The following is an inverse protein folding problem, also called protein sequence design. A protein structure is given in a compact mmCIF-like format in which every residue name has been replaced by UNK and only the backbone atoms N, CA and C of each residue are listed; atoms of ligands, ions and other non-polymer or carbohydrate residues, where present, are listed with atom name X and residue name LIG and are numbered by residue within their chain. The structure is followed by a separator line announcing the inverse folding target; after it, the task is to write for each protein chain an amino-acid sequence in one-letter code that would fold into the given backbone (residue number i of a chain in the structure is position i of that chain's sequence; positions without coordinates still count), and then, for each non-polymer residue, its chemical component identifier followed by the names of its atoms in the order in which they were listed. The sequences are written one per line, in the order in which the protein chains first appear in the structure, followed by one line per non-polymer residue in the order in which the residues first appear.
data_IF_659074136776
#
_entry.id   IF_659074136776
#
_cell.length_a   1.000
_cell.length_b   1.000
_cell.length_c   1.000
_cell.angle_alpha   90.00
_cell.angle_beta   90.00
_cell.angle_gamma   90.00
#
_symmetry.space_group_name_H-M   'P 1'
#
loop_
_entity.id
_entity.type
_entity.pdbx_description
1 polymer ?
#
# COMPACT_ATOMS: atom_id res chain seq x y z
N UNK A 1 19.51 10.78 -14.20
CA UNK A 1 18.57 10.64 -13.39
C UNK A 1 17.37 9.27 -13.81
N UNK A 2 18.02 8.37 -13.58
CA UNK A 2 16.79 7.04 -13.88
C UNK A 2 15.97 6.65 -13.54
N UNK A 3 14.90 6.50 -14.18
CA UNK A 3 13.86 5.75 -13.30
C UNK A 3 14.19 4.15 -13.10
N UNK A 4 13.92 3.78 -11.90
CA UNK A 4 13.93 1.90 -12.02
C UNK A 4 12.42 1.85 -12.03
N UNK A 5 12.44 0.21 -12.61
CA UNK A 5 11.10 -0.49 -12.08
C UNK A 5 11.08 -1.84 -12.26
N UNK A 6 10.57 -2.25 -10.83
CA UNK A 6 10.68 -3.81 -10.40
C UNK A 6 9.66 -4.20 -10.85
N UNK A 7 9.61 -5.77 -11.33
CA UNK A 7 8.14 -6.61 -11.24
C UNK A 7 7.25 -6.03 -12.14
N UNK A 8 8.05 -5.81 -13.55
CA UNK A 8 7.65 -4.99 -14.19
C UNK A 8 6.70 -6.28 -15.48
N UNK A 9 5.09 -6.01 -15.73
CA UNK A 9 4.56 -6.82 -16.33
C UNK A 9 3.76 -5.76 -17.89
N UNK A 10 3.06 -6.03 -18.81
CA UNK A 10 2.77 -4.97 -19.41
C UNK A 10 1.46 -3.71 -19.29
N UNK A 11 1.33 -4.38 -18.22
CA UNK A 11 0.67 -3.17 -17.37
C UNK A 11 0.71 -2.37 -16.48
N UNK A 12 1.79 -3.02 -15.40
CA UNK A 12 2.32 -2.18 -14.37
C UNK A 12 3.19 -2.65 -14.13
N UNK A 13 4.73 -1.93 -13.40
CA UNK A 13 5.34 -2.42 -12.37
C UNK A 13 4.82 -1.80 -11.15
N UNK A 14 5.26 -3.39 -10.07
CA UNK A 14 5.04 -3.17 -8.57
C UNK A 14 5.51 -2.61 -8.00
N UNK A 15 6.99 -1.77 -8.13
CA UNK A 15 7.85 -1.24 -7.27
C UNK A 15 8.67 0.02 -8.45
N UNK A 16 7.96 1.26 -8.41
CA UNK A 16 8.97 2.30 -9.43
C UNK A 16 10.34 2.90 -8.16
N UNK A 17 10.89 3.45 -8.56
CA UNK A 17 11.93 3.98 -8.03
C UNK A 17 12.47 5.04 -8.36
N UNK A 18 12.77 6.28 -8.38
CA UNK A 18 13.40 7.68 -9.23
C UNK A 18 14.42 8.82 -7.75
N UNK A 19 14.95 9.51 -8.53
CA UNK A 19 16.01 9.92 -7.74
C UNK A 19 15.44 11.22 -7.53
N UNK A 20 15.21 11.98 -6.21
CA UNK A 20 15.14 13.32 -5.63
C UNK A 20 16.67 13.51 -4.91
N UNK A 21 16.00 14.66 -3.82
CA UNK A 21 17.35 15.24 -2.56
C UNK A 21 17.20 13.63 -1.80
N UNK A 22 16.38 12.53 -2.22
CA UNK A 22 16.92 11.28 -1.84
C UNK A 22 16.36 9.96 -2.97
N UNK A 23 15.80 9.01 -2.45
CA UNK A 23 14.86 8.13 -3.52
C UNK A 23 13.67 8.05 -3.50
N UNK A 24 12.57 8.32 -4.00
CA UNK A 24 11.32 7.70 -4.01
C UNK A 24 10.61 6.34 -4.30
N UNK A 25 9.84 5.94 -3.03
CA UNK A 25 9.71 4.19 -3.81
C UNK A 25 8.45 4.63 -3.98
N UNK A 26 7.29 4.28 -5.07
CA UNK A 26 6.26 4.07 -4.97
C UNK A 26 6.06 2.84 -5.52
N UNK A 27 4.76 2.25 -4.45
CA UNK A 27 4.32 1.16 -5.05
C UNK A 27 2.68 1.09 -6.27
N UNK A 28 2.91 0.07 -6.72
CA UNK A 28 1.38 -0.17 -7.28
C UNK A 28 0.61 -0.49 -6.20
N UNK A 29 -0.79 -0.03 -6.94
CA UNK A 29 -1.99 -0.29 -6.09
C UNK A 29 -1.63 -1.99 -5.30
N UNK A 30 -2.00 -2.32 -3.70
CA UNK A 30 -2.08 -3.59 -3.25
C UNK A 30 -3.71 -3.60 -2.84
N UNK A 31 -4.33 -5.29 -3.49
CA UNK A 31 -5.35 -5.42 -3.44
C UNK A 31 -5.01 -7.05 -2.52
N UNK A 32 -5.65 -8.17 -1.66
CA UNK A 32 -6.07 -8.88 -1.49
C UNK A 32 -5.36 -10.02 -2.77
N UNK A 33 -4.02 -10.74 -2.29
CA UNK A 33 -4.01 -11.92 -3.44
C UNK A 33 -5.30 -13.08 -2.95
N UNK A 34 -6.48 -13.13 -1.72
CA UNK A 34 -7.25 -13.67 -1.79
C UNK A 34 -8.92 -12.78 -1.51
N UNK A 35 -9.27 -13.26 -2.77
CA UNK A 35 -10.41 -12.03 -2.25
C UNK A 35 -11.09 -12.36 -1.51
N UNK A 36 -11.64 -13.63 -1.01
CA UNK A 36 -12.70 -14.39 -0.74
C UNK A 36 -12.43 -14.40 0.83
N UNK A 37 -11.15 -13.83 1.77
CA UNK A 37 -10.93 -13.24 2.87
C UNK A 37 -12.15 -12.04 3.31
N UNK A 38 -12.18 -12.41 4.42
CA UNK A 38 -13.01 -10.71 5.06
C UNK A 38 -12.10 -9.35 5.24
N UNK A 39 -13.02 -8.23 5.93
CA UNK A 39 -11.78 -7.11 5.26
C UNK A 39 -10.81 -7.08 5.80
N UNK A 40 -10.86 -7.44 7.49
CA UNK A 40 -9.61 -7.54 8.18
C UNK A 40 -8.46 -8.53 7.52
N UNK A 41 -8.90 -10.18 6.91
CA UNK A 41 -7.79 -10.02 6.03
C UNK A 41 -7.29 -10.18 5.03
N UNK A 42 -8.20 -9.14 4.50
CA UNK A 42 -7.74 -8.97 2.95
C UNK A 42 -6.84 -7.94 3.77
N UNK A 43 -7.14 -6.83 4.45
CA UNK A 43 -6.52 -5.48 4.70
C UNK A 43 -5.12 -6.40 5.29
N UNK A 44 -4.82 -7.51 6.43
CA UNK A 44 -3.44 -8.17 6.71
C UNK A 44 -2.96 -8.03 5.45
N UNK A 45 -3.54 -9.24 4.55
CA UNK A 45 -2.84 -9.54 3.24
C UNK A 45 -2.00 -8.81 2.17
N UNK A 46 -2.71 -7.27 2.38
CA UNK A 46 -2.42 -6.38 1.29
C UNK A 46 -1.29 -5.73 2.62
N UNK A 47 -0.94 -5.08 3.75
CA UNK A 47 0.31 -5.04 4.31
C UNK A 47 1.20 -5.78 4.51
N UNK A 48 1.04 -7.10 4.06
CA UNK A 48 2.19 -7.64 4.65
C UNK A 48 2.87 -8.05 2.98
N UNK A 49 1.94 -7.36 1.85
CA UNK A 49 2.38 -7.69 0.65
C UNK A 49 3.34 -6.27 0.46
N UNK A 50 2.96 -5.19 1.33
CA UNK A 50 3.52 -3.60 0.73
C UNK A 50 4.55 -4.07 2.04
N UNK A 51 4.75 -4.20 3.18
CA UNK A 51 6.38 -4.62 3.93
C UNK A 51 7.09 -5.20 3.07
N UNK A 52 6.63 -6.55 1.98
CA UNK A 52 7.31 -6.88 1.70
C UNK A 52 8.01 -6.22 0.09
N UNK A 53 7.37 -5.80 -0.74
CA UNK A 53 7.95 -4.95 -1.50
C UNK A 53 8.23 -3.84 -1.22
N UNK A 54 8.39 -3.01 0.36
CA UNK A 54 9.45 -2.15 0.73
C UNK A 54 10.64 -2.36 1.17
N UNK A 55 10.75 -3.70 2.01
CA UNK A 55 12.15 -4.20 1.64
C UNK A 55 12.42 -4.56 0.74
N UNK A 56 11.95 -5.27 -0.68
CA UNK A 56 12.56 -5.28 -1.88
C UNK A 56 12.96 -3.97 -2.41
N UNK A 57 12.46 -2.89 -2.29
CA UNK A 57 12.92 -1.84 -2.70
C UNK A 57 13.94 -1.28 -1.68
N UNK A 58 14.51 -2.18 -0.40
CA UNK A 58 15.33 -1.20 0.50
C UNK A 58 14.84 -0.22 1.56
N UNK A 59 13.72 -0.25 1.37
CA UNK A 59 13.36 0.05 2.81
C UNK A 59 12.07 0.05 3.61
N UNK A 60 11.44 0.71 4.22
CA UNK A 60 10.20 -0.39 4.91
C UNK A 60 9.42 0.74 5.58
N UNK A 61 8.20 0.22 6.57
CA UNK A 61 6.99 1.30 6.68
C UNK A 61 7.37 2.76 7.37
N UNK A 62 8.54 2.11 8.58
CA UNK A 62 8.51 3.64 8.61
C UNK A 62 8.68 4.58 8.13
N UNK A 63 9.85 4.60 6.64
CA UNK A 63 9.57 5.56 5.78
C UNK A 63 8.72 6.05 4.82
N UNK A 64 7.10 5.35 4.93
CA UNK A 64 6.20 5.85 4.49
C UNK A 64 5.98 7.06 3.87
N UNK A 65 5.68 8.00 3.53
CA UNK A 65 5.68 9.48 3.47
C UNK A 65 3.42 9.84 2.39
N UNK A 66 3.24 8.81 2.87
CA UNK A 66 1.75 8.62 1.98
C UNK A 66 1.75 7.37 1.93
N UNK A 67 0.04 7.17 2.05
CA UNK A 67 -0.94 6.13 1.69
C UNK A 67 -2.46 6.80 1.31
N UNK A 68 -2.53 6.08 0.48
CA UNK A 68 -4.00 6.17 -0.24
C UNK A 68 -4.51 4.55 -0.21
N UNK A 69 -5.88 4.97 0.79
CA UNK A 69 -7.14 4.02 0.90
C UNK A 69 -7.63 3.88 0.23
N UNK A 70 -8.61 2.99 -0.63
CA UNK A 70 -9.69 2.79 -1.10
C UNK A 70 -10.74 1.64 -0.52
N UNK A 71 -11.84 1.84 0.54
CA UNK A 71 -12.79 0.83 0.46
C UNK A 71 -13.75 0.64 -0.12
N UNK A 72 -14.12 -0.71 -0.65
CA UNK A 72 -15.50 -1.05 -1.26
C UNK A 72 -16.81 -0.06 -0.74
N UNK A 73 -16.70 -0.12 0.81
CA UNK A 73 -17.67 0.58 1.37
C UNK A 73 -17.15 1.50 2.65
N UNK A 74 -17.54 2.46 2.88
CA UNK A 74 -16.97 3.48 3.97
C UNK A 74 -17.30 3.11 5.36
N UNK A 75 -18.69 2.35 5.42
CA UNK A 75 -18.99 1.54 6.73
C UNK A 75 -18.06 0.45 7.34
N UNK A 76 -17.15 -0.01 6.78
CA UNK A 76 -16.15 -0.67 6.78
C UNK A 76 -14.69 0.23 7.52
N UNK A 77 -14.76 1.39 7.47
CA UNK A 77 -13.85 2.41 7.87
C UNK A 77 -13.03 1.57 8.97
N UNK A 78 -13.61 1.83 10.14
CA UNK A 78 -13.38 1.41 12.08
C UNK A 78 -12.30 0.09 11.92
N UNK A 79 -13.36 -0.48 11.32
CA UNK A 79 -13.02 -2.17 11.23
C UNK A 79 -11.56 -2.23 10.12
N UNK A 80 -11.45 -1.51 9.39
CA UNK A 80 -9.99 -1.38 8.64
C UNK A 80 -9.02 -0.71 9.25
N UNK A 81 -9.15 0.30 9.68
CA UNK A 81 -8.47 1.16 10.49
C UNK A 81 -7.61 0.25 11.80
N UNK A 82 -8.52 -0.65 12.21
CA UNK A 82 -8.24 -1.09 13.37
C UNK A 82 -6.85 -2.45 13.10
N UNK A 83 -6.87 -2.53 11.84
CA UNK A 83 -6.01 -3.53 11.36
C UNK A 83 -4.83 -2.14 11.18
N UNK A 84 -5.00 -1.40 10.59
CA UNK A 84 -4.19 -0.38 9.98
C UNK A 84 -3.11 0.18 11.51
N UNK A 85 -4.21 0.41 12.32
CA UNK A 85 -3.38 0.98 13.17
C UNK A 85 -2.47 -0.01 14.46
N UNK A 86 -2.87 -0.85 14.08
CA UNK A 86 -1.87 -2.60 14.47
C UNK A 86 -0.50 -2.46 14.03
N UNK A 87 -0.61 -2.19 12.46
CA UNK A 87 0.66 -2.03 11.83
C UNK A 87 1.40 -1.24 11.47
N UNK A 88 0.87 -0.04 11.40
CA UNK A 88 1.60 1.53 11.33
C UNK A 88 2.76 1.40 12.32
N UNK A 89 4.09 2.17 12.15
CA UNK A 89 4.89 2.09 12.95
C UNK A 89 4.81 3.42 13.57
N UNK A 90 4.86 3.05 15.29
CA UNK A 90 4.71 4.16 16.05
C UNK A 90 5.43 5.22 15.81
N UNK A 91 4.82 6.63 15.75
CA UNK A 91 5.47 7.68 15.90
C UNK A 91 6.30 7.91 13.77
N UNK A 92 5.47 7.01 13.08
CA UNK A 92 6.32 7.28 11.87
C UNK A 92 5.19 6.79 10.94
N UNK A 93 3.66 7.27 11.39
CA UNK A 93 2.51 7.04 11.03
C UNK A 93 2.32 8.07 9.27
N UNK A 94 2.18 7.88 8.19
CA UNK A 94 2.47 8.42 7.12
C UNK A 94 1.27 9.72 6.63
N UNK A 95 1.32 10.32 6.15
CA UNK A 95 0.36 11.26 5.66
C UNK A 95 -0.74 10.17 4.51
N UNK A 96 -1.96 10.09 5.51
CA UNK A 96 -3.16 9.13 4.80
C UNK A 96 -4.73 10.37 4.20
N UNK A 97 -5.01 9.34 3.16
CA UNK A 97 -6.68 9.70 2.70
C UNK A 97 -6.97 8.09 2.87
N UNK A 98 -8.29 8.41 2.73
CA UNK A 98 -9.18 7.05 2.87
C UNK A 98 -10.88 7.71 2.47
N UNK A 99 -10.84 6.55 1.74
CA UNK A 99 -12.32 7.21 0.48
C UNK A 99 -13.10 5.77 0.37
N UNK A 100 -14.24 5.78 -0.15
CA UNK A 100 -14.72 4.91 -0.77
C UNK A 100 -14.94 4.90 -2.50
N UNK A 101 -14.39 4.17 -2.61
CA UNK A 101 -14.17 3.66 -4.62
C UNK A 101 -15.00 2.38 -5.02
N UNK A 102 -15.50 2.20 -6.64
CA UNK A 102 -15.62 0.78 -6.75
C UNK A 102 -14.11 0.20 -7.47
N UNK A 103 -14.10 -1.07 -6.85
CA UNK A 103 -12.63 -1.71 -7.26
C UNK A 103 -12.42 -2.66 -8.20
N UNK A 104 -11.61 -3.05 -8.66
CA UNK A 104 -11.72 -3.64 -9.94
C UNK A 104 -11.96 -5.17 -9.51
N UNK A 105 -12.39 -5.93 -8.83
CA UNK A 105 -12.92 -6.83 -8.76
C UNK A 105 -13.90 -6.97 -7.57
N UNK A 106 -15.18 -7.39 -7.53
CA UNK A 106 -16.27 -7.02 -6.31
C UNK A 106 -16.06 -7.31 -5.40
N UNK A 107 -15.24 -8.82 -5.20
CA UNK A 107 -15.01 -9.32 -3.35
C UNK A 107 -13.92 -8.69 -2.80
N UNK A 108 -13.40 -7.78 -3.90
CA UNK A 108 -12.77 -6.69 -2.94
C UNK A 108 -12.66 -5.96 -2.05
N UNK A 109 -12.52 -5.83 -1.01
CA UNK A 109 -13.02 -4.90 0.08
C UNK A 109 -12.19 -3.58 0.22
N UNK A 110 -10.81 -3.76 -0.20
CA UNK A 110 -9.80 -2.45 0.58
C UNK A 110 -8.81 -2.64 -0.70
N UNK A 111 -8.18 -1.48 -1.10
CA UNK A 111 -6.71 -1.12 -1.81
C UNK A 111 -6.13 -0.46 -1.34
N UNK A 112 -5.03 -0.27 -1.48
CA UNK A 112 -3.81 0.54 -0.32
C UNK A 112 -2.37 1.06 -1.38
N UNK A 113 -2.33 1.89 -1.78
CA UNK A 113 -1.33 2.32 -2.23
C UNK A 113 -0.28 3.33 -1.42
N UNK A 114 0.83 3.25 -1.21
CA UNK A 114 1.86 3.48 -0.79
C UNK A 114 2.91 4.22 -1.48
N UNK A 115 3.50 5.55 -1.19
CA UNK A 115 4.99 6.00 -1.49
C UNK A 115 5.63 6.48 -0.35
N UNK A 116 7.25 5.63 -0.25
CA UNK A 116 7.98 5.79 0.58
C UNK A 116 9.58 6.63 0.01
N UNK A 117 9.88 6.93 1.27
CA UNK A 117 11.58 7.20 0.91
C UNK A 117 12.74 6.49 1.11
N UNK A 118 13.59 6.44 0.84
CA UNK A 118 15.17 5.33 0.35
C UNK A 118 16.43 6.72 0.13
N UNK A 119 16.86 6.54 1.82
CA UNK A 119 18.07 7.06 1.69
C UNK A 119 19.02 6.04 1.41
#
# INVERSE_FOLDING_TARGET
MTIERRRTSQRMSHIVEFPLSGTMVVLAGQVSSDPDLDLAGQTRNILDKIDSLLIEAGTDKSAITHAYVWLAHVTDFDAMNAVWDAWVAPGHAPARACVEARLADPRLRVEIQVFAAKS
#
